data_IF_330906362632
#
_entry.id   IF_330906362632
#
_cell.length_a   1.000
_cell.length_b   1.000
_cell.length_c   1.000
_cell.angle_alpha   90.00
_cell.angle_beta   90.00
_cell.angle_gamma   90.00
#
_symmetry.space_group_name_H-M   'P 1'
#
loop_
_entity.id
_entity.type
_entity.pdbx_description
1 polymer ?
#
# COMPACT_ATOMS: atom_id res chain seq x y z
N UNK A 1 2.43 3.13 -22.91
CA UNK A 1 2.32 3.40 -21.60
C UNK A 1 2.00 1.81 -20.58
N UNK A 2 2.97 1.45 -19.78
CA UNK A 2 3.34 0.10 -19.76
C UNK A 2 4.78 0.01 -18.23
N UNK A 3 4.51 1.48 -17.29
CA UNK A 3 5.77 1.79 -16.68
C UNK A 3 5.27 1.59 -15.02
N UNK A 4 4.38 -0.07 -14.69
CA UNK A 4 4.00 0.10 -13.30
C UNK A 4 3.82 -1.58 -13.13
N UNK A 5 4.42 -1.76 -12.19
CA UNK A 5 4.19 -2.97 -11.56
C UNK A 5 3.25 -3.54 -10.28
N UNK A 6 2.10 -4.00 -10.66
CA UNK A 6 1.35 -4.05 -9.71
C UNK A 6 1.79 -4.81 -8.46
N UNK A 7 1.58 -4.11 -7.51
CA UNK A 7 2.29 -5.40 -5.94
C UNK A 7 0.63 -5.39 -4.72
N UNK A 8 0.65 -6.71 -3.98
CA UNK A 8 -0.20 -6.52 -2.74
C UNK A 8 0.62 -7.35 -1.99
N UNK A 9 0.03 -6.68 -0.86
CA UNK A 9 0.50 -7.62 0.36
C UNK A 9 0.31 -9.31 0.15
N UNK A 10 0.74 -10.51 1.83
CA UNK A 10 1.22 -11.68 1.68
C UNK A 10 -0.46 -11.93 2.60
N UNK A 11 -1.66 -11.45 2.01
CA UNK A 11 -2.69 -11.92 2.77
C UNK A 11 -3.31 -13.20 2.18
N UNK A 12 -3.56 -13.75 2.89
CA UNK A 12 -3.94 -14.87 2.32
C UNK A 12 -5.36 -15.30 0.91
N UNK A 13 -5.99 -13.81 0.59
CA UNK A 13 -6.89 -14.02 0.00
C UNK A 13 -5.84 -13.80 -1.67
N UNK A 14 -4.97 -13.07 -1.09
CA UNK A 14 -3.82 -12.30 -2.18
C UNK A 14 -3.41 -13.09 -2.75
N UNK A 15 -2.51 -14.43 -1.92
CA UNK A 15 -1.46 -15.40 -2.24
C UNK A 15 -2.13 -16.62 -3.18
N UNK A 16 -3.87 -16.63 -3.01
CA UNK A 16 -4.82 -17.79 -4.16
C UNK A 16 -4.14 -18.04 -5.07
N UNK A 17 -3.92 -19.16 -5.33
CA UNK A 17 -3.84 -19.64 -7.09
C UNK A 17 -4.71 -18.47 -7.64
N UNK A 18 -5.80 -18.73 -7.82
CA UNK A 18 -6.47 -17.95 -9.00
C UNK A 18 -6.51 -16.78 -8.88
N UNK A 19 -6.21 -16.13 -7.82
CA UNK A 19 -5.97 -14.46 -7.80
C UNK A 19 -4.90 -14.19 -8.46
N UNK A 20 -3.43 -14.89 -8.39
CA UNK A 20 -2.08 -14.74 -8.32
C UNK A 20 -2.10 -14.80 -10.12
N UNK A 21 -3.26 -15.82 -10.46
CA UNK A 21 -3.19 -16.12 -12.25
C UNK A 21 -3.71 -15.76 -12.57
N UNK A 22 -4.84 -14.64 -11.68
CA UNK A 22 -6.21 -13.44 -12.54
C UNK A 22 -4.70 -12.21 -12.83
N UNK A 23 -3.78 -11.82 -11.20
CA UNK A 23 -2.96 -10.65 -11.91
C UNK A 23 -1.89 -11.18 -12.33
N UNK A 24 -1.85 -12.23 -12.66
CA UNK A 24 -0.68 -12.42 -13.73
C UNK A 24 -0.88 -12.42 -15.64
N UNK A 25 -2.50 -12.46 -16.01
CA UNK A 25 -2.74 -12.62 -16.78
C UNK A 25 -3.58 -11.10 -17.09
N UNK A 26 -3.39 -10.61 -15.93
CA UNK A 26 -4.80 -9.20 -16.50
C UNK A 26 -3.74 -7.79 -16.17
N UNK A 27 -2.71 -7.91 -15.81
CA UNK A 27 -1.94 -6.86 -15.36
C UNK A 27 -0.58 -6.54 -15.98
N UNK A 28 -0.34 -5.39 -16.21
CA UNK A 28 0.75 -5.24 -17.35
C UNK A 28 2.35 -6.05 -16.78
N UNK A 29 2.57 -5.64 -15.60
CA UNK A 29 3.08 -6.13 -14.87
C UNK A 29 2.84 -6.59 -13.31
N UNK A 30 3.50 -7.70 -12.88
CA UNK A 30 2.90 -7.94 -11.28
C UNK A 30 3.93 -8.78 -10.45
N UNK A 31 4.10 -8.28 -9.10
CA UNK A 31 4.75 -9.08 -8.35
C UNK A 31 3.88 -10.31 -7.61
N UNK A 32 4.60 -11.79 -8.31
CA UNK A 32 3.64 -12.69 -7.22
C UNK A 32 4.11 -12.21 -6.21
N UNK A 33 3.28 -13.23 -5.16
CA UNK A 33 3.13 -13.76 -3.62
C UNK A 33 4.80 -13.77 -3.15
N UNK A 34 5.51 -14.55 -3.63
CA UNK A 34 7.06 -15.19 -3.87
C UNK A 34 8.26 -13.98 -3.58
N UNK A 35 7.41 -13.14 -4.43
CA UNK A 35 8.51 -11.57 -4.59
C UNK A 35 8.34 -10.81 -3.19
N UNK A 36 7.21 -10.66 -2.62
CA UNK A 36 6.83 -9.99 -1.34
C UNK A 36 7.37 -10.74 0.04
N UNK A 37 8.28 -9.88 0.70
CA UNK A 37 8.77 -10.17 1.63
C UNK A 37 7.81 -10.41 2.56
N UNK A 38 7.85 -11.79 3.43
CA UNK A 38 6.55 -11.65 4.50
C UNK A 38 6.34 -11.06 5.37
N UNK A 39 5.38 -10.49 5.76
CA UNK A 39 4.87 -9.47 7.24
C UNK A 39 5.65 -8.11 7.01
N UNK A 40 6.35 -7.59 5.73
CA UNK A 40 6.60 -6.15 5.78
C UNK A 40 5.45 -5.16 5.27
N UNK A 41 4.78 -4.83 6.31
CA UNK A 41 3.90 -3.16 5.94
C UNK A 41 5.14 -2.23 5.83
N UNK A 42 6.22 -2.48 6.11
CA UNK A 42 7.62 -1.41 6.04
C UNK A 42 7.84 -1.56 4.43
N UNK A 43 7.13 -2.14 3.52
CA UNK A 43 7.69 -2.17 2.30
C UNK A 43 5.91 -1.87 1.55
N UNK A 44 5.07 -1.74 2.15
CA UNK A 44 3.55 -1.20 1.45
C UNK A 44 3.51 0.52 1.21
N UNK A 45 3.48 1.04 0.31
CA UNK A 45 3.02 2.69 0.64
C UNK A 45 1.79 2.50 1.39
N UNK A 46 0.79 1.93 0.88
CA UNK A 46 -0.53 2.24 1.31
C UNK A 46 -0.14 1.79 3.18
N UNK A 47 0.29 1.15 3.49
CA UNK A 47 0.78 0.55 5.11
C UNK A 47 1.35 1.50 5.76
N UNK A 48 2.56 2.13 5.10
CA UNK A 48 3.33 2.69 6.03
C UNK A 48 3.40 4.51 5.93
N UNK A 49 2.34 4.67 5.21
CA UNK A 49 1.96 6.11 4.91
C UNK A 49 0.50 6.42 4.25
N UNK A 50 -0.24 5.77 3.38
CA UNK A 50 -1.74 6.14 2.99
C UNK A 50 -2.22 6.13 4.10
N UNK A 51 -2.26 4.85 4.66
CA UNK A 51 -3.61 4.66 5.41
C UNK A 51 -3.64 5.67 6.87
N UNK A 52 -2.13 5.73 7.37
CA UNK A 52 -2.02 6.25 8.25
C UNK A 52 -2.36 8.24 7.94
N UNK A 53 -2.12 8.66 6.85
CA UNK A 53 -2.48 9.88 6.57
C UNK A 53 -3.92 10.14 6.54
N UNK A 54 -4.98 8.91 6.36
CA UNK A 54 -6.35 9.20 5.87
C UNK A 54 -6.72 8.85 7.44
N UNK A 55 -6.32 8.00 8.25
CA UNK A 55 -7.22 7.92 9.60
C UNK A 55 -6.83 9.04 10.51
N UNK A 56 -5.57 9.70 10.18
CA UNK A 56 -5.20 11.08 10.93
C UNK A 56 -5.74 12.05 10.45
N UNK A 57 -6.24 12.24 9.60
CA UNK A 57 -7.28 13.11 8.79
C UNK A 57 -9.04 12.85 8.95
N UNK A 58 -9.55 11.46 9.25
CA UNK A 58 -10.74 10.83 9.15
C UNK A 58 -11.33 11.15 10.80
N UNK A 59 -10.33 10.44 11.80
CA UNK A 59 -10.39 10.13 12.99
C UNK A 59 -10.64 11.51 13.72
N UNK A 60 -10.34 13.08 13.38
CA UNK A 60 -10.32 14.25 13.89
C UNK A 60 -11.47 14.23 14.31
N UNK A 61 -12.52 14.00 13.45
CA UNK A 61 -14.19 14.24 14.48
C UNK A 61 -14.84 12.75 13.97
N UNK A 62 -15.98 12.70 14.77
CA UNK A 62 -16.63 11.45 14.59
C UNK A 62 -17.88 11.36 13.75
N UNK A 63 -18.05 10.22 13.04
CA UNK A 63 -19.08 10.82 12.11
C UNK A 63 -19.94 9.55 12.56
N UNK A 64 -21.01 10.20 12.17
CA UNK A 64 -22.82 9.75 12.14
C UNK A 64 -23.46 8.49 11.61
N UNK A 65 -22.48 7.91 10.77
CA UNK A 65 -23.08 6.96 9.48
C UNK A 65 -21.96 6.66 9.25
N UNK A 66 -21.93 5.43 7.91
CA UNK A 66 -21.25 4.45 7.59
C UNK A 66 -20.72 5.89 6.32
N UNK A 67 -22.24 6.50 5.74
CA UNK A 67 -21.79 7.32 4.45
C UNK A 67 -20.70 8.27 5.08
N UNK A 68 -21.54 9.14 5.80
CA UNK A 68 -20.21 9.96 6.56
C UNK A 68 -18.94 10.10 6.73
N UNK A 69 -18.78 8.49 7.37
CA UNK A 69 -17.18 8.08 7.20
C UNK A 69 -16.69 7.72 5.85
N UNK A 70 -17.58 6.94 4.72
CA UNK A 70 -17.12 7.12 3.20
C UNK A 70 -16.81 8.12 2.52
N UNK A 71 -17.99 9.63 2.65
CA UNK A 71 -17.86 10.64 2.14
C UNK A 71 -16.44 11.69 2.62
N UNK A 72 -16.50 11.16 3.66
CA UNK A 72 -14.64 12.46 4.74
C UNK A 72 -13.14 10.91 4.27
N UNK A 73 -13.71 9.82 4.11
CA UNK A 73 -12.39 9.09 3.15
C UNK A 73 -12.14 9.78 2.06
N UNK A 74 -13.24 9.48 1.18
CA UNK A 74 -13.36 10.19 -0.27
C UNK A 74 -12.51 11.38 -0.47
N UNK A 75 -13.06 12.40 0.36
CA UNK A 75 -12.90 13.73 0.10
C UNK A 75 -11.41 13.80 0.82
N UNK A 76 -10.91 13.39 2.09
CA UNK A 76 -9.39 13.61 2.18
C UNK A 76 -8.77 12.60 1.46
N UNK A 77 -8.68 11.58 0.35
CA UNK A 77 -8.13 11.08 -0.62
C UNK A 77 -8.16 12.01 -1.81
N UNK A 78 -8.90 12.88 -2.16
CA UNK A 78 -9.11 13.37 -3.20
C UNK A 78 -8.03 15.00 -3.18
N UNK A 79 -8.11 15.62 -1.54
CA UNK A 79 -7.31 16.44 -0.88
C UNK A 79 -5.62 15.83 -0.73
N UNK A 80 -5.47 14.26 -0.67
CA UNK A 80 -4.11 14.12 -0.80
C UNK A 80 -3.21 14.44 -2.20
N UNK A 81 -1.99 15.22 -1.57
CA UNK A 81 -1.11 15.58 -2.44
C UNK A 81 -0.55 14.54 -3.76
N UNK A 82 -0.17 14.93 -5.06
CA UNK A 82 0.31 14.11 -5.38
C UNK A 82 1.46 14.02 -5.54
N UNK A 83 1.99 15.00 -5.39
CA UNK A 83 3.75 15.53 -4.40
C UNK A 83 4.08 14.15 -3.33
N UNK A 84 2.92 13.84 -2.08
CA UNK A 84 3.11 12.94 -1.20
C UNK A 84 2.67 11.57 -1.78
N UNK A 85 1.59 11.36 -2.17
CA UNK A 85 1.80 9.82 -3.15
C UNK A 85 3.21 9.72 -3.68
N UNK A 86 3.35 10.19 -4.80
CA UNK A 86 4.88 9.84 -5.50
C UNK A 86 5.92 9.67 -4.25
N UNK A 87 6.09 10.40 -3.32
CA UNK A 87 7.17 10.38 -2.21
C UNK A 87 6.94 9.40 -1.53
N UNK A 88 6.30 9.05 -1.13
CA UNK A 88 5.75 7.75 -0.74
C UNK A 88 6.15 6.31 -1.29
N UNK A 89 5.89 6.32 -3.27
CA UNK A 89 6.12 5.50 -4.00
C UNK A 89 7.73 5.76 -3.93
N UNK A 90 8.21 6.60 -3.61
CA UNK A 90 9.54 6.47 -3.81
C UNK A 90 10.79 6.30 -2.72
N UNK A 91 9.67 6.50 -1.38
CA UNK A 91 10.91 5.84 -0.37
C UNK A 91 10.61 4.25 0.06
N UNK A 92 9.79 3.34 -0.95
CA UNK A 92 9.78 1.59 -1.10
C UNK A 92 11.27 1.32 -1.03
N UNK A 93 11.97 1.90 -2.23
CA UNK A 93 13.37 1.57 -2.85
C UNK A 93 14.26 2.02 -0.95
N UNK A 94 14.35 3.21 -0.47
CA UNK A 94 15.48 3.19 0.44
C UNK A 94 14.89 1.97 1.45
N UNK A 95 13.68 1.90 2.04
CA UNK A 95 12.84 1.13 2.83
C UNK A 95 13.42 -0.29 2.67
N UNK A 96 13.46 -0.85 1.49
CA UNK A 96 14.22 -2.61 0.84
C UNK A 96 15.63 -1.92 1.44
N UNK A 97 15.98 -1.41 1.28
CA UNK A 97 17.84 -1.29 1.43
C UNK A 97 17.61 -0.94 2.96
N UNK A 98 16.82 -0.27 3.67
CA UNK A 98 16.97 -0.43 5.02
C UNK A 98 16.63 -2.08 5.33
N UNK A 99 15.85 -2.48 5.05
CA UNK A 99 15.10 -3.86 5.29
C UNK A 99 16.79 -4.53 5.58
N UNK A 100 17.42 -4.87 4.26
CA UNK A 100 18.36 -5.52 4.03
C UNK A 100 19.38 -5.31 4.77
N UNK A 101 19.82 -3.68 4.99
CA UNK A 101 20.97 -3.60 5.84
C UNK A 101 20.81 -4.25 7.57
N UNK A 102 19.33 -4.64 7.88
CA UNK A 102 18.82 -4.81 8.94
C UNK A 102 18.55 -5.95 9.17
N UNK A 103 19.78 -7.25 8.18
CA UNK A 103 19.37 -8.37 7.99
C UNK A 103 17.63 -9.15 8.12
N UNK A 104 16.94 -8.11 7.47
CA UNK A 104 15.15 -8.69 7.34
C UNK A 104 14.55 -8.11 8.32
N UNK A 105 15.25 -7.29 9.47
CA UNK A 105 14.23 -7.17 10.65
C UNK A 105 13.46 -5.48 10.45
N UNK A 106 12.58 -5.31 10.94
CA UNK A 106 12.03 -4.16 11.30
C UNK A 106 12.81 -2.77 11.31
N UNK A 107 12.07 -2.34 10.38
CA UNK A 107 12.60 -0.96 10.53
C UNK A 107 11.61 0.54 10.54
N UNK A 108 12.04 1.96 11.23
CA UNK A 108 11.04 2.74 11.06
C UNK A 108 10.94 4.06 10.40
#
# INVERSE_FOLDING_TARGET
MNNYVFTQDGAPAHTFKKVQEFCKGNMASFWPADFWPSSSPDVNPLDFAVWGFLEGKTNKTSHTSLEALKATITKEWDNMSEDFIKTSCASVRPRIEAIIRNNGGHIE
#
